data_IF_216858080787
#
_entry.id   IF_216858080787
#
_cell.length_a   1.000
_cell.length_b   1.000
_cell.length_c   1.000
_cell.angle_alpha   90.00
_cell.angle_beta   90.00
_cell.angle_gamma   90.00
#
_symmetry.space_group_name_H-M   'P 1'
#
loop_
_entity.id
_entity.type
_entity.pdbx_description
1 polymer ?
#
# COMPACT_ATOMS: atom_id res chain seq x y z
N UNK A 1 5.65 -10.59 -36.10
CA UNK A 1 5.63 -10.66 -34.84
C UNK A 1 4.50 -11.44 -34.10
N UNK A 2 4.12 -12.49 -33.20
CA UNK A 2 2.39 -12.72 -33.05
C UNK A 2 2.74 -12.16 -31.73
N UNK A 3 1.98 -11.54 -31.27
CA UNK A 3 1.65 -10.50 -30.35
C UNK A 3 1.14 -11.46 -28.84
N UNK A 4 1.99 -11.30 -27.89
CA UNK A 4 1.59 -12.40 -26.39
C UNK A 4 0.14 -12.22 -25.97
N UNK A 5 -0.81 -12.79 -26.76
CA UNK A 5 -1.73 -12.70 -25.86
C UNK A 5 -2.24 -13.20 -24.51
N UNK A 6 -2.12 -12.08 -23.52
CA UNK A 6 -1.91 -12.86 -21.81
C UNK A 6 -3.24 -12.83 -21.81
N UNK A 7 -3.99 -14.23 -21.63
CA UNK A 7 -4.89 -14.89 -21.28
C UNK A 7 -5.42 -14.07 -19.99
N UNK A 8 -5.49 -13.28 -19.75
CA UNK A 8 -6.32 -12.36 -18.72
C UNK A 8 -7.78 -12.89 -18.08
N UNK A 9 -7.95 -13.68 -16.95
CA UNK A 9 -9.16 -14.37 -16.83
C UNK A 9 -9.83 -13.14 -16.67
N UNK A 10 -10.65 -12.66 -17.96
CA UNK A 10 -12.29 -11.92 -17.71
C UNK A 10 -13.02 -12.02 -16.49
N UNK A 11 -12.95 -13.45 -15.97
CA UNK A 11 -13.85 -13.64 -14.70
C UNK A 11 -13.19 -14.62 -13.94
N UNK A 12 -14.04 -14.59 -12.77
CA UNK A 12 -13.67 -15.86 -11.98
C UNK A 12 -13.98 -17.14 -12.70
N UNK A 13 -13.97 -18.42 -11.67
CA UNK A 13 -14.79 -19.59 -12.11
C UNK A 13 -16.23 -19.45 -12.05
N UNK A 14 -16.83 -19.51 -13.07
CA UNK A 14 -18.17 -19.26 -13.72
C UNK A 14 -18.15 -17.90 -14.05
N UNK A 15 -17.93 -17.35 -15.09
CA UNK A 15 -18.13 -16.07 -15.13
C UNK A 15 -18.20 -14.85 -13.84
N UNK A 16 -17.92 -15.47 -12.18
CA UNK A 16 -18.07 -14.67 -11.14
C UNK A 16 -17.50 -13.11 -11.85
N UNK A 17 -17.61 -12.33 -11.28
CA UNK A 17 -16.56 -10.54 -11.44
C UNK A 17 -15.51 -11.36 -10.20
N UNK A 18 -14.86 -11.00 -10.78
CA UNK A 18 -13.30 -10.72 -9.97
C UNK A 18 -13.58 -10.00 -8.71
N UNK A 19 -13.60 -10.02 -7.60
CA UNK A 19 -13.91 -9.39 -6.43
C UNK A 19 -12.53 -8.47 -6.31
N UNK A 20 -13.47 -6.80 -6.47
CA UNK A 20 -13.10 -5.95 -6.50
C UNK A 20 -12.76 -5.40 -5.05
N UNK A 21 -11.42 -5.38 -4.56
CA UNK A 21 -11.58 -4.46 -3.31
C UNK A 21 -11.95 -3.40 -3.00
N UNK A 22 -12.71 -3.17 -2.55
CA UNK A 22 -13.22 -1.35 -2.21
C UNK A 22 -12.55 -0.63 -1.27
N UNK A 23 -12.61 0.51 -1.63
CA UNK A 23 -11.74 1.58 -0.49
C UNK A 23 -12.28 1.93 0.22
N UNK A 24 -12.03 1.31 1.91
CA UNK A 24 -12.38 2.62 3.04
C UNK A 24 -12.25 3.51 2.76
N UNK A 25 -12.69 4.92 2.40
CA UNK A 25 -12.01 6.10 2.52
C UNK A 25 -12.09 6.95 4.49
N UNK A 26 -13.16 5.77 4.84
CA UNK A 26 -13.08 7.05 5.91
C UNK A 26 -12.27 6.51 7.17
N UNK A 27 -11.71 4.49 7.40
CA UNK A 27 -10.11 4.70 7.90
C UNK A 27 -8.86 5.21 7.06
N UNK A 28 -8.83 5.75 5.98
CA UNK A 28 -8.10 6.60 5.44
C UNK A 28 -7.26 7.23 6.26
N UNK A 29 -5.64 7.07 6.28
CA UNK A 29 -4.55 7.34 7.14
C UNK A 29 -4.15 8.09 6.45
N UNK A 30 -3.07 9.77 6.32
CA UNK A 30 -1.97 10.21 5.69
C UNK A 30 -1.26 10.41 6.98
N UNK A 31 0.30 10.12 6.72
CA UNK A 31 1.83 10.18 7.00
C UNK A 31 2.41 11.49 6.69
N UNK A 32 2.84 12.35 7.01
CA UNK A 32 4.05 12.97 6.81
C UNK A 32 5.35 12.30 6.50
N UNK A 33 6.13 12.41 5.32
CA UNK A 33 6.97 11.33 5.43
C UNK A 33 8.29 12.55 4.92
N UNK A 34 9.18 12.18 6.59
CA UNK A 34 10.50 13.07 6.03
C UNK A 34 11.43 12.31 6.78
N UNK A 35 12.42 12.79 6.89
CA UNK A 35 14.31 12.42 7.22
C UNK A 35 14.32 11.32 8.18
N UNK A 36 13.73 11.22 9.16
CA UNK A 36 12.74 10.35 10.36
C UNK A 36 11.70 9.02 9.65
N UNK A 37 12.00 8.08 9.72
CA UNK A 37 10.93 7.16 9.73
C UNK A 37 9.32 7.76 10.31
N UNK A 38 8.16 7.95 9.98
CA UNK A 38 7.09 7.93 9.95
C UNK A 38 6.36 7.20 10.36
N UNK A 39 5.13 6.73 11.42
CA UNK A 39 4.49 5.61 11.67
C UNK A 39 3.48 6.10 11.04
N UNK A 40 2.50 4.65 10.53
CA UNK A 40 0.77 4.91 11.07
C UNK A 40 0.52 4.21 11.91
N UNK A 41 -0.66 5.02 12.41
CA UNK A 41 -1.90 4.12 13.51
C UNK A 41 -1.99 2.82 13.33
N UNK A 42 -2.16 1.74 14.28
CA UNK A 42 -2.72 0.84 13.39
C UNK A 42 -3.69 0.23 12.55
N UNK A 43 -3.69 -0.44 11.29
CA UNK A 43 -4.48 -0.46 10.38
C UNK A 43 -5.44 -1.65 11.01
N UNK A 44 -6.39 -1.87 10.99
CA UNK A 44 -7.47 -3.07 11.50
C UNK A 44 -7.82 -3.74 10.08
N UNK A 45 -7.82 -3.09 9.00
CA UNK A 45 -7.94 -4.00 7.31
C UNK A 45 -6.51 -4.94 7.45
N UNK A 46 -7.25 -6.62 6.87
CA UNK A 46 -6.27 -7.43 6.22
C UNK A 46 -5.29 -6.89 4.53
N UNK A 47 -5.65 -5.66 4.21
CA UNK A 47 -5.33 -5.44 2.81
C UNK A 47 -5.21 -3.28 2.63
N UNK A 48 -4.58 -3.10 2.36
CA UNK A 48 -4.72 -1.67 2.45
C UNK A 48 -3.54 -1.17 1.15
N UNK A 49 -4.27 -0.12 0.28
CA UNK A 49 -3.53 1.08 -0.64
C UNK A 49 -2.55 1.62 -0.37
N UNK A 50 -1.79 1.57 -0.57
CA UNK A 50 -0.85 3.01 -0.16
C UNK A 50 -0.01 3.64 -1.64
N UNK A 51 -0.05 4.85 -1.45
CA UNK A 51 -0.16 6.01 -2.37
C UNK A 51 0.94 6.66 -1.87
N UNK A 52 1.89 6.79 -2.62
CA UNK A 52 2.88 8.38 -2.16
C UNK A 52 3.03 9.59 -2.85
N UNK A 53 3.09 10.71 -2.52
CA UNK A 53 3.47 11.99 -3.31
C UNK A 53 4.52 12.27 -4.08
N UNK A 54 5.70 11.25 -3.57
CA UNK A 54 7.13 11.61 -3.51
C UNK A 54 7.85 10.15 -3.08
N UNK A 55 8.71 10.26 -3.81
CA UNK A 55 9.65 8.59 -3.66
C UNK A 55 10.30 8.43 -2.20
N UNK A 56 9.58 7.21 -1.61
CA UNK A 56 9.67 6.86 -0.51
C UNK A 56 9.94 5.56 -0.43
N UNK A 57 10.57 5.12 0.96
CA UNK A 57 10.53 3.52 1.33
C UNK A 57 9.89 3.34 2.53
N UNK A 58 8.86 2.29 2.31
CA UNK A 58 7.92 1.81 3.43
C UNK A 58 8.30 0.56 3.78
N UNK A 59 7.64 0.04 5.30
CA UNK A 59 7.55 -1.12 6.06
C UNK A 59 6.85 -1.18 6.60
N UNK A 60 5.85 -2.48 6.92
CA UNK A 60 5.12 -3.16 7.02
C UNK A 60 5.52 -4.15 8.83
N UNK A 61 4.20 -4.19 9.54
CA UNK A 61 5.20 -4.24 11.01
C UNK A 61 4.20 -4.20 12.48
N UNK A 62 4.64 -4.35 13.53
CA UNK A 62 3.73 -4.20 14.49
C UNK A 62 4.50 -2.74 15.35
N UNK A 63 5.57 -2.77 15.34
CA UNK A 63 6.28 -1.25 15.52
C UNK A 63 7.36 -1.58 13.71
N UNK A 64 7.27 -0.99 12.77
CA UNK A 64 8.01 -1.05 11.81
C UNK A 64 8.97 0.51 12.03
N UNK A 65 10.28 0.63 11.45
CA UNK A 65 10.92 0.89 11.07
C UNK A 65 11.97 1.44 10.09
N UNK A 66 11.15 1.81 9.22
CA UNK A 66 11.41 2.38 7.54
C UNK A 66 12.77 3.01 7.32
N UNK A 67 14.02 2.66 6.27
CA UNK A 67 15.22 3.20 6.23
C UNK A 67 15.13 3.24 4.80
N UNK A 68 15.65 4.28 4.23
CA UNK A 68 16.56 4.31 2.97
C UNK A 68 17.71 3.60 2.90
N UNK A 69 17.49 1.87 2.44
CA UNK A 69 18.12 1.48 3.23
C UNK A 69 17.50 -0.22 2.24
N UNK A 70 18.56 -1.20 2.74
CA UNK A 70 18.33 -2.66 2.39
C UNK A 70 17.01 -3.38 3.42
N UNK A 71 15.93 -3.89 3.65
CA UNK A 71 14.79 -4.49 4.07
C UNK A 71 13.39 -3.37 4.34
N UNK A 72 13.47 -1.77 3.48
CA UNK A 72 12.31 -1.54 3.29
C UNK A 72 11.94 -1.46 1.60
N UNK A 73 10.52 -1.50 1.20
CA UNK A 73 10.19 -1.46 -0.39
C UNK A 73 10.08 -0.27 -0.58
N UNK A 74 11.10 0.34 -1.76
CA UNK A 74 10.32 1.36 -2.43
C UNK A 74 9.32 1.25 -3.16
N UNK A 75 9.00 3.05 -3.11
CA UNK A 75 7.16 2.98 -3.79
C UNK A 75 8.04 4.50 -3.94
N UNK A 76 7.92 4.20 -5.82
CA UNK A 76 8.28 5.69 -6.38
C UNK A 76 6.54 6.56 -6.62
N UNK A 77 6.84 7.75 -6.39
CA UNK A 77 5.85 9.02 -6.35
C UNK A 77 4.35 8.53 -7.45
N UNK A 78 3.55 8.36 -6.74
CA UNK A 78 2.16 8.66 -7.67
C UNK A 78 2.21 7.51 -8.29
N UNK A 79 2.96 6.19 -8.18
CA UNK A 79 2.79 4.84 -8.01
C UNK A 79 1.47 4.41 -6.31
N UNK A 80 0.58 3.22 -6.96
CA UNK A 80 -0.21 2.97 -6.03
C UNK A 80 0.26 1.74 -6.02
N UNK A 81 0.34 1.26 -4.57
CA UNK A 81 1.05 -0.26 -4.11
C UNK A 81 -0.14 -0.74 -3.28
N UNK A 82 -0.37 -2.50 -3.24
CA UNK A 82 -1.83 -2.86 -2.70
C UNK A 82 -1.00 -3.77 -1.94
N UNK A 83 -1.34 -4.13 -0.42
CA UNK A 83 -0.32 -4.58 -0.09
C UNK A 83 -1.01 -5.42 1.56
N UNK A 84 -1.24 -6.77 1.52
CA UNK A 84 -1.79 -7.85 2.21
C UNK A 84 -1.09 -7.46 3.84
N UNK A 85 -1.41 -7.02 4.81
CA UNK A 85 -1.21 -6.73 5.90
C UNK A 85 -2.28 -8.01 7.21
N UNK A 86 -1.21 -7.88 8.10
CA UNK A 86 -1.94 -8.61 9.39
C UNK A 86 -2.66 -7.71 9.96
N UNK A 87 -4.37 -7.12 10.68
CA UNK A 87 -4.73 -6.61 10.82
C UNK A 87 -3.93 -6.04 12.62
N UNK A 88 -4.01 -4.83 12.70
CA UNK A 88 -3.23 -4.30 13.74
C UNK A 88 -1.53 -4.24 13.46
N UNK A 89 -1.44 -4.39 12.43
CA UNK A 89 -0.19 -3.70 11.43
C UNK A 89 -0.44 -2.47 11.26
N UNK A 90 1.07 -2.17 11.52
CA UNK A 90 1.45 -0.57 11.19
C UNK A 90 2.34 -0.06 9.81
N UNK A 91 2.31 0.84 9.25
CA UNK A 91 2.72 1.00 7.81
C UNK A 91 3.76 2.71 8.30
N UNK A 92 5.11 2.07 8.22
CA UNK A 92 6.13 3.22 8.37
C UNK A 92 6.59 3.26 7.22
N UNK A 93 6.75 4.67 6.91
CA UNK A 93 7.64 5.37 5.97
C UNK A 93 9.05 6.32 5.76
N UNK A 94 9.85 6.64 5.04
CA UNK A 94 10.28 7.57 5.35
C UNK A 94 10.85 8.10 4.00
N UNK A 95 11.31 8.84 3.57
CA UNK A 95 11.78 9.95 2.32
C UNK A 95 12.93 9.20 2.02
N UNK A 96 13.02 9.01 0.04
CA UNK A 96 13.99 9.00 -0.53
C UNK A 96 15.05 10.14 -0.37
N UNK A 97 14.29 11.06 -1.04
CA UNK A 97 15.52 12.64 -1.23
C UNK A 97 14.22 14.19 -0.63
N UNK A 98 13.23 14.13 -0.84
CA UNK A 98 12.64 15.14 -0.53
C UNK A 98 11.20 14.76 0.37
N UNK A 99 10.92 15.50 1.00
CA UNK A 99 9.26 15.37 1.86
C UNK A 99 8.31 15.18 1.12
N UNK A 100 7.42 14.26 1.60
CA UNK A 100 6.21 14.38 1.19
C UNK A 100 5.22 13.56 2.12
N UNK A 101 3.66 12.92 1.56
CA UNK A 101 2.68 12.34 1.91
C UNK A 101 2.90 10.59 1.57
N UNK A 102 2.47 9.51 2.43
CA UNK A 102 1.91 8.77 2.07
C UNK A 102 0.63 8.66 2.64
N UNK A 103 -0.20 8.31 1.72
CA UNK A 103 -1.41 8.17 1.78
C UNK A 103 -2.16 6.55 1.78
N UNK A 104 -2.44 6.24 3.33
CA UNK A 104 -2.47 4.69 3.50
C UNK A 104 -4.25 4.58 3.70
N UNK A 105 -4.79 3.68 2.38
CA UNK A 105 -6.45 3.57 2.37
C UNK A 105 -6.54 1.91 2.73
N UNK A 106 -7.43 1.82 3.87
CA UNK A 106 -7.68 -0.01 4.25
C UNK A 106 -8.84 0.02 2.90
N UNK A 107 -8.70 -1.51 2.56
CA UNK A 107 -10.03 -2.20 1.73
C UNK A 107 -11.37 -1.82 3.02
N UNK A 108 -11.98 -1.98 2.14
CA UNK A 108 -13.14 -1.98 2.86
C UNK A 108 -13.58 -3.40 2.51
N UNK A 109 -13.81 -4.10 3.98
CA UNK A 109 -13.83 -5.80 4.01
C UNK A 109 -15.50 -5.69 3.30
N UNK A 110 -15.78 -6.54 2.35
CA UNK A 110 -16.97 -7.00 2.13
C UNK A 110 -17.53 -7.98 3.20
N UNK A 111 -18.11 -7.75 3.96
CA UNK A 111 -18.64 -8.54 4.90
C UNK A 111 -19.91 -9.67 4.02
#
# INVERSE_FOLDING_TARGET
MPIPQIKAPLAGPNLSPLPVLAHNHAAGQRIAVGATSAQSAPVAAGVVFLKSTRDCFYKIGDNPVAENAAGSFPLSAGETHIVMITPGQMVAAVRDSLDGYLFISPAAEVA
#
